data_IF_460488939499
#
_entry.id   IF_460488939499
#
_cell.length_a   1.000
_cell.length_b   1.000
_cell.length_c   1.000
_cell.angle_alpha   90.00
_cell.angle_beta   90.00
_cell.angle_gamma   90.00
#
_symmetry.space_group_name_H-M   'P 1'
#
loop_
_entity.id
_entity.type
_entity.pdbx_description
1 polymer ?
#
# COMPACT_ATOMS: atom_id res chain seq x y z
N UNK A 1 -6.04 -6.15 -11.73
CA UNK A 1 -7.56 -5.43 -11.45
C UNK A 1 -7.57 -4.47 -12.88
N UNK A 2 -9.06 -4.76 -13.84
CA UNK A 2 -8.99 -3.81 -14.88
C UNK A 2 -9.87 -2.53 -14.67
N UNK A 3 -9.23 -1.91 -13.90
CA UNK A 3 -10.20 -0.71 -13.40
C UNK A 3 -9.28 0.36 -13.01
N UNK A 4 -9.14 1.60 -12.93
CA UNK A 4 -8.54 2.46 -12.14
C UNK A 4 -8.67 2.32 -10.93
N UNK A 5 -7.44 3.08 -10.28
CA UNK A 5 -7.43 2.83 -9.10
C UNK A 5 -7.20 4.16 -8.37
N UNK A 6 -8.24 5.10 -7.92
CA UNK A 6 -8.96 5.90 -7.05
C UNK A 6 -9.68 6.10 -6.17
N UNK A 7 -9.66 7.18 -5.22
CA UNK A 7 -9.82 7.57 -3.70
C UNK A 7 -10.70 6.59 -2.99
N UNK A 8 -12.01 5.99 -3.69
CA UNK A 8 -12.70 5.00 -3.58
C UNK A 8 -12.82 3.43 -3.62
N UNK A 9 -11.59 3.00 -4.06
CA UNK A 9 -11.43 1.61 -4.49
C UNK A 9 -10.04 1.55 -4.11
N UNK A 10 -9.31 2.89 -3.49
CA UNK A 10 -8.14 2.53 -3.23
C UNK A 10 -7.49 1.54 -1.93
N UNK A 11 -8.57 1.91 -0.64
CA UNK A 11 -8.56 0.79 0.67
C UNK A 11 -8.87 -0.75 -0.21
N UNK A 12 -9.19 -1.35 -1.06
CA UNK A 12 -9.62 -2.62 -1.62
C UNK A 12 -7.93 -3.20 -2.17
N UNK A 13 -7.18 -2.38 -2.78
CA UNK A 13 -5.95 -2.38 -3.33
C UNK A 13 -5.43 -2.30 -2.36
N UNK A 14 -4.98 -1.77 -1.33
CA UNK A 14 -4.19 -2.05 0.03
C UNK A 14 -4.17 -2.86 0.71
N UNK A 15 -5.47 -3.43 0.96
CA UNK A 15 -6.13 -4.83 1.55
C UNK A 15 -5.57 -6.34 0.59
N UNK A 16 -5.62 -6.26 -0.63
CA UNK A 16 -5.77 -7.04 -1.68
C UNK A 16 -3.72 -7.11 -1.65
N UNK A 17 -3.01 -6.22 -1.48
CA UNK A 17 -1.52 -6.11 -1.62
C UNK A 17 -0.98 -6.68 -0.39
N UNK A 18 -1.61 -6.17 0.75
CA UNK A 18 -1.15 -5.99 2.03
C UNK A 18 -1.65 -8.10 2.21
N UNK A 19 -2.33 -8.62 2.46
CA UNK A 19 -2.87 -9.82 2.60
C UNK A 19 -2.50 -10.65 1.83
N UNK A 20 -2.29 -10.17 0.32
CA UNK A 20 -1.17 -11.64 -0.83
C UNK A 20 -0.16 -11.32 -0.23
N UNK A 21 0.58 -10.25 -0.05
CA UNK A 21 2.06 -10.20 0.25
C UNK A 21 2.17 -11.02 1.50
N UNK A 22 1.49 -10.84 2.51
CA UNK A 22 1.44 -11.96 3.73
C UNK A 22 1.17 -13.85 3.55
N UNK A 23 0.21 -13.81 2.46
CA UNK A 23 -0.38 -15.35 2.18
C UNK A 23 1.13 -15.76 1.58
N UNK A 24 1.08 -15.09 0.44
CA UNK A 24 2.74 -15.70 -0.59
C UNK A 24 4.18 -15.79 0.56
N UNK A 25 4.43 -15.08 1.63
CA UNK A 25 5.16 -15.22 2.88
C UNK A 25 5.54 -16.49 3.50
N UNK A 26 3.70 -16.92 3.86
CA UNK A 26 3.62 -17.95 4.71
C UNK A 26 3.52 -19.41 3.74
N UNK A 27 3.34 -18.96 2.57
CA UNK A 27 3.82 -19.96 1.35
C UNK A 27 5.02 -20.22 1.25
N UNK A 28 5.84 -19.46 0.86
CA UNK A 28 7.32 -19.77 0.72
C UNK A 28 8.06 -20.10 1.65
N UNK A 29 7.76 -19.60 3.47
CA UNK A 29 8.20 -20.04 4.25
C UNK A 29 7.93 -21.74 4.52
N UNK A 30 6.40 -22.05 4.21
CA UNK A 30 6.42 -23.25 4.17
C UNK A 30 7.06 -24.35 3.07
N UNK A 31 6.84 -24.12 1.90
CA UNK A 31 7.74 -24.70 0.84
C UNK A 31 9.23 -24.47 1.33
N UNK A 32 9.78 -23.42 1.71
CA UNK A 32 11.54 -23.86 2.29
C UNK A 32 12.07 -24.76 3.71
N UNK A 33 10.46 -24.74 4.73
CA UNK A 33 10.50 -25.88 5.56
C UNK A 33 10.50 -27.48 4.76
N UNK A 34 9.91 -27.45 4.10
CA UNK A 34 9.86 -28.76 3.52
C UNK A 34 10.64 -29.58 2.47
N UNK A 35 11.30 -28.62 2.04
CA UNK A 35 12.39 -28.62 1.31
C UNK A 35 13.78 -28.78 2.38
N UNK A 36 13.80 -27.85 3.46
CA UNK A 36 14.91 -27.81 4.19
C UNK A 36 14.78 -29.42 5.19
N UNK A 37 13.68 -29.91 5.89
CA UNK A 37 12.90 -31.13 6.33
C UNK A 37 13.87 -32.62 5.48
N UNK A 38 13.21 -32.68 4.45
CA UNK A 38 13.92 -33.31 2.86
C UNK A 38 15.28 -33.48 2.29
N UNK A 39 15.86 -32.00 2.93
CA UNK A 39 17.70 -31.91 3.07
C UNK A 39 18.16 -32.71 3.66
N UNK A 40 17.87 -32.83 4.97
CA UNK A 40 18.30 -33.20 5.83
C UNK A 40 18.22 -35.11 6.21
N UNK A 41 17.89 -35.85 5.23
CA UNK A 41 17.69 -36.94 4.77
C UNK A 41 18.13 -37.25 3.45
N UNK A 42 18.51 -36.13 2.43
CA UNK A 42 18.72 -36.58 0.84
C UNK A 42 19.77 -35.49 0.80
N UNK A 43 20.70 -35.73 0.16
CA UNK A 43 21.92 -35.05 -0.61
C UNK A 43 20.84 -33.08 -1.55
N UNK A 44 20.45 -32.41 -1.76
CA UNK A 44 20.33 -31.12 -2.35
C UNK A 44 20.36 -32.05 -3.73
N UNK A 45 21.29 -32.34 -4.97
CA UNK A 45 21.11 -32.82 -6.06
C UNK A 45 20.11 -34.20 -6.05
N UNK A 46 19.85 -35.12 -5.33
CA UNK A 46 18.44 -35.88 -4.83
C UNK A 46 17.53 -35.27 -4.79
N UNK A 47 17.55 -34.19 -4.16
CA UNK A 47 15.77 -33.30 -3.95
C UNK A 47 15.45 -32.82 -5.50
N UNK A 48 16.36 -32.32 -5.85
CA UNK A 48 16.33 -31.49 -7.48
C UNK A 48 15.54 -32.24 -8.56
N UNK A 49 16.45 -33.68 -8.58
CA UNK A 49 16.24 -33.82 -9.75
C UNK A 49 15.04 -35.51 -9.66
N UNK A 50 15.35 -35.78 -8.13
CA UNK A 50 14.14 -37.15 -8.15
C UNK A 50 13.10 -37.11 -7.08
N UNK A 51 12.83 -36.05 -6.22
CA UNK A 51 12.02 -35.93 -4.97
C UNK A 51 11.21 -34.96 -5.51
N UNK A 52 11.39 -33.78 -6.07
CA UNK A 52 10.55 -32.52 -6.70
C UNK A 52 10.28 -32.64 -8.25
N UNK A 53 9.28 -32.65 -8.68
CA UNK A 53 8.53 -32.07 -9.86
C UNK A 53 9.78 -31.25 -10.50
N UNK A 54 10.04 -30.22 -11.37
CA UNK A 54 10.35 -29.38 -11.79
C UNK A 54 9.85 -28.31 -12.21
N UNK A 55 8.24 -28.67 -11.94
CA UNK A 55 6.94 -27.69 -11.84
C UNK A 55 7.22 -27.21 -10.40
N UNK A 56 7.37 -28.08 -9.07
CA UNK A 56 7.67 -27.25 -7.87
C UNK A 56 8.73 -26.40 -8.21
N UNK A 57 10.23 -26.61 -8.50
CA UNK A 57 11.41 -25.48 -8.39
C UNK A 57 10.93 -24.54 -9.11
N UNK A 58 10.03 -24.54 -10.35
CA UNK A 58 9.76 -23.24 -11.18
C UNK A 58 8.76 -22.14 -10.23
N UNK A 59 8.25 -22.68 -9.83
CA UNK A 59 7.28 -22.05 -9.09
C UNK A 59 7.53 -21.62 -7.72
N UNK A 60 8.75 -22.05 -7.01
CA UNK A 60 8.80 -21.81 -5.79
C UNK A 60 9.87 -20.60 -6.07
N UNK A 61 10.84 -20.58 -7.32
CA UNK A 61 11.76 -19.67 -8.08
C UNK A 61 10.70 -18.64 -8.58
N UNK A 62 9.56 -18.46 -8.95
CA UNK A 62 8.36 -17.24 -9.76
C UNK A 62 8.19 -16.47 -8.39
N UNK A 63 7.36 -17.53 -7.39
CA UNK A 63 6.99 -17.18 -6.18
C UNK A 63 7.90 -16.34 -5.24
N UNK A 64 9.34 -16.49 -5.24
CA UNK A 64 10.42 -15.68 -4.31
C UNK A 64 10.99 -14.57 -5.34
N UNK A 65 10.50 -14.46 -6.37
CA UNK A 65 10.39 -13.66 -7.35
C UNK A 65 9.64 -12.19 -7.18
N UNK A 66 8.29 -12.92 -6.99
CA UNK A 66 7.12 -11.80 -6.92
C UNK A 66 7.28 -11.39 -5.59
N UNK A 67 7.63 -12.39 -4.89
CA UNK A 67 7.46 -11.72 -2.98
C UNK A 67 8.11 -10.30 -2.93
N UNK A 68 9.86 -10.32 -3.48
CA UNK A 68 10.68 -9.55 -3.44
C UNK A 68 9.65 -7.94 -4.03
N UNK A 69 9.44 -8.36 -5.39
CA UNK A 69 8.39 -7.66 -6.00
C UNK A 69 7.11 -7.14 -5.52
N UNK A 70 6.63 -7.95 -4.95
CA UNK A 70 4.63 -7.51 -4.32
C UNK A 70 5.26 -6.89 -3.00
N UNK A 71 6.24 -7.05 -1.96
CA UNK A 71 7.14 -6.53 -0.82
C UNK A 71 7.58 -5.30 -0.95
N UNK A 72 7.97 -4.67 -2.11
CA UNK A 72 8.73 -3.38 -2.32
C UNK A 72 7.51 -2.56 -2.82
N UNK A 73 6.53 -3.09 -3.34
CA UNK A 73 5.12 -2.12 -3.72
C UNK A 73 4.23 -1.72 -2.60
N UNK A 74 4.06 -2.58 -1.68
CA UNK A 74 3.62 -2.65 -0.53
C UNK A 74 4.31 -1.65 0.53
N UNK A 75 5.73 -1.93 0.88
CA UNK A 75 6.59 -1.21 1.44
C UNK A 75 6.06 0.53 0.68
N UNK A 76 6.03 0.90 -0.33
CA UNK A 76 6.11 2.30 -1.19
C UNK A 76 4.28 2.90 -1.12
N UNK A 77 3.29 1.76 -0.91
CA UNK A 77 2.58 2.33 -0.69
C UNK A 77 2.00 2.47 0.82
N UNK A 78 2.52 1.75 1.51
CA UNK A 78 2.55 2.34 3.02
C UNK A 78 3.46 3.39 3.45
N UNK A 79 4.46 3.74 2.65
CA UNK A 79 5.21 4.55 3.28
C UNK A 79 4.50 6.11 2.30
N UNK A 80 3.88 5.82 1.35
CA UNK A 80 2.77 7.28 0.89
C UNK A 80 1.64 7.56 1.54
N UNK A 81 1.27 6.56 1.65
CA UNK A 81 -0.02 6.48 2.17
C UNK A 81 -0.27 6.83 4.12
N UNK A 82 0.29 5.88 4.46
CA UNK A 82 0.42 6.16 5.90
C UNK A 82 1.59 7.44 6.69
N UNK A 83 2.53 7.64 6.06
CA UNK A 83 3.47 8.34 6.92
C UNK A 83 3.26 10.00 6.12
N UNK A 84 3.19 9.70 4.80
CA UNK A 84 3.14 10.79 4.11
C UNK A 84 1.35 11.67 3.54
N UNK A 85 0.56 10.27 3.87
CA UNK A 85 -0.59 10.69 3.59
C UNK A 85 -0.92 11.65 2.32
N UNK A 86 -0.17 11.16 1.46
CA UNK A 86 0.03 11.64 -0.26
C UNK A 86 -0.50 10.84 -1.03
N UNK A 87 -1.21 10.75 -2.26
CA UNK A 87 -1.11 9.76 -3.54
C UNK A 87 0.11 9.73 -4.22
N UNK A 88 0.20 8.57 -4.44
CA UNK A 88 1.26 8.76 -6.16
C UNK A 88 1.47 9.21 -6.69
N UNK A 89 0.25 10.31 -7.79
CA UNK A 89 0.21 11.40 -8.49
C UNK A 89 0.60 12.65 -7.79
N UNK A 90 0.46 12.80 -7.02
CA UNK A 90 0.42 14.17 -5.59
C UNK A 90 2.19 14.15 -5.19
N UNK A 91 2.39 12.80 -5.34
CA UNK A 91 4.28 12.70 -5.52
C UNK A 91 4.87 12.77 -6.41
N UNK A 92 4.83 12.83 -7.56
CA UNK A 92 5.19 12.76 -9.07
C UNK A 92 5.00 13.93 -9.57
N UNK A 93 3.54 14.43 -9.43
CA UNK A 93 3.17 16.14 -9.64
C UNK A 93 3.10 17.44 -8.79
N UNK A 94 3.70 16.93 -7.50
CA UNK A 94 3.85 17.87 -6.36
C UNK A 94 3.99 18.70 -6.67
N UNK A 95 4.96 19.19 -6.74
CA UNK A 95 6.31 20.34 -7.21
C UNK A 95 5.30 21.35 -7.84
N UNK A 96 3.88 21.34 -8.83
CA UNK A 96 3.02 21.89 -9.83
C UNK A 96 2.26 22.67 -8.81
N UNK A 97 1.92 21.98 -7.48
CA UNK A 97 0.97 22.52 -6.68
C UNK A 97 1.51 23.66 -5.76
N UNK A 98 0.53 24.78 -5.55
CA UNK A 98 1.08 25.67 -5.35
C UNK A 98 0.69 25.81 -3.58
N UNK A 99 0.08 24.72 -3.18
CA UNK A 99 -0.31 24.53 -2.25
C UNK A 99 0.42 23.43 -1.17
N UNK A 100 1.40 22.95 -1.75
CA UNK A 100 2.22 22.42 -1.06
C UNK A 100 3.30 22.91 -0.73
N UNK A 101 3.67 24.51 -0.88
CA UNK A 101 4.77 25.82 -0.30
C UNK A 101 4.33 26.40 0.29
N UNK A 102 4.30 26.91 1.91
CA UNK A 102 4.19 27.64 2.72
C UNK A 102 4.30 29.09 1.76
N UNK A 103 3.31 29.75 1.65
CA UNK A 103 3.91 31.24 1.12
C UNK A 103 4.45 32.36 1.76
N UNK A 104 4.44 32.08 3.01
CA UNK A 104 5.17 33.32 3.84
C UNK A 104 6.64 32.24 4.03
N UNK A 105 7.43 31.30 3.80
CA UNK A 105 8.44 30.55 3.74
C UNK A 105 8.70 30.10 2.85
N UNK A 106 8.02 29.54 2.01
CA UNK A 106 8.73 29.10 0.90
C UNK A 106 9.03 27.29 0.88
N UNK A 107 8.99 26.81 2.37
CA UNK A 107 9.59 25.26 2.49
C UNK A 107 8.07 24.73 2.49
N UNK A 108 9.04 23.44 1.75
CA UNK A 108 7.27 22.63 1.74
C UNK A 108 6.69 22.21 3.00
N UNK A 109 5.82 22.35 2.90
CA UNK A 109 5.13 21.96 4.06
C UNK A 109 3.55 20.80 3.34
N UNK A 110 3.70 19.71 3.53
CA UNK A 110 2.59 18.93 3.77
C UNK A 110 1.20 18.87 4.44
N UNK A 111 -0.18 19.73 4.02
CA UNK A 111 -1.10 19.84 4.44
C UNK A 111 -2.27 18.62 4.83
N UNK A 112 -1.74 17.56 4.55
CA UNK A 112 -2.00 16.11 4.47
C UNK A 112 -1.75 15.67 5.70
N UNK A 113 -0.75 15.80 6.15
CA UNK A 113 -0.04 15.55 7.16
C UNK A 113 -0.85 15.27 8.63
N UNK A 114 -1.77 14.19 8.37
CA UNK A 114 -2.28 13.86 9.76
C UNK A 114 -1.21 13.43 10.55
N UNK A 115 -1.55 11.98 11.66
CA UNK A 115 -1.41 11.29 12.73
C UNK A 115 -1.41 10.25 12.36
N UNK A 116 0.20 9.76 12.18
CA UNK A 116 0.52 8.62 11.67
C UNK A 116 -0.38 7.43 12.01
N UNK A 117 -1.27 7.20 12.90
CA UNK A 117 -2.51 6.36 13.23
C UNK A 117 -3.69 6.35 12.86
N UNK A 118 -4.05 8.01 11.95
CA UNK A 118 -5.57 8.54 11.48
C UNK A 118 -5.13 8.04 9.75
N UNK A 119 -3.90 8.12 9.59
CA UNK A 119 -3.92 7.72 8.16
C UNK A 119 -3.57 6.30 7.98
N UNK A 120 -2.88 4.89 9.31
CA UNK A 120 -3.20 4.01 9.08
C UNK A 120 -4.79 3.69 9.01
N UNK A 121 -5.66 3.88 9.74
CA UNK A 121 -7.10 3.71 9.84
C UNK A 121 -7.91 4.32 8.40
N UNK A 122 -7.34 5.21 8.01
CA UNK A 122 -8.23 5.76 6.76
C UNK A 122 -7.82 4.40 5.68
N UNK A 123 -6.12 4.53 5.91
CA UNK A 123 -6.01 3.28 4.21
C UNK A 123 -6.63 2.00 4.42
N UNK A 124 -6.73 1.48 5.57
CA UNK A 124 -7.24 0.44 5.40
C UNK A 124 -9.05 0.84 5.78
N UNK A 125 -9.47 1.46 6.00
CA UNK A 125 -10.70 1.51 6.04
C UNK A 125 -11.17 0.95 7.29
N UNK A 126 -11.06 1.11 8.49
CA UNK A 126 -11.65 0.67 9.83
C UNK A 126 -11.70 1.65 10.42
N UNK A 127 -11.96 2.66 9.91
CA UNK A 127 -12.95 4.07 11.03
C UNK A 127 -14.57 3.19 10.69
N UNK A 128 -14.96 2.59 10.06
CA UNK A 128 -16.57 1.77 10.23
C UNK A 128 -16.29 1.02 12.04
N UNK A 129 -14.96 0.28 12.32
CA UNK A 129 -14.89 0.17 13.96
C UNK A 129 -14.60 1.46 14.69
N UNK A 130 -14.14 2.68 14.12
CA UNK A 130 -13.70 3.92 15.01
C UNK A 130 -15.59 4.80 14.61
N UNK A 131 -16.13 4.12 14.38
CA UNK A 131 -17.73 5.00 14.09
C UNK A 131 -18.30 4.74 15.60
N UNK A 132 -18.23 3.57 16.11
CA UNK A 132 -18.71 3.43 17.75
C UNK A 132 -18.01 4.37 18.65
N UNK A 133 -17.19 5.36 18.04
CA UNK A 133 -16.51 6.42 18.86
C UNK A 133 -16.42 8.02 18.49
N UNK A 134 -18.09 8.02 17.26
CA UNK A 134 -17.83 9.17 16.55
C UNK A 134 -16.66 9.70 15.91
N UNK A 135 -16.08 9.15 14.66
CA UNK A 135 -15.34 9.43 13.79
C UNK A 135 -16.15 9.99 12.57
N UNK A 136 -16.53 11.26 11.64
CA UNK A 136 -16.95 11.34 10.68
C UNK A 136 -15.99 10.90 9.66
N UNK A 137 -16.49 10.06 8.42
CA UNK A 137 -15.75 10.37 7.70
C UNK A 137 -15.81 11.33 6.78
N UNK A 138 -14.83 12.07 6.55
CA UNK A 138 -14.76 13.40 5.32
C UNK A 138 -14.49 12.76 4.24
N UNK A 139 -15.79 13.14 3.59
CA UNK A 139 -15.34 13.50 2.05
C UNK A 139 -14.77 14.25 1.25
N UNK A 140 -13.14 14.03 1.17
CA UNK A 140 -12.33 14.97 0.73
C UNK A 140 -12.70 15.45 -0.92
N UNK A 141 -13.43 14.89 -2.11
CA UNK A 141 -13.96 15.21 -2.89
C UNK A 141 -15.56 16.36 -2.91
N UNK A 142 -15.44 16.34 -1.67
CA UNK A 142 -16.39 17.64 -1.46
C UNK A 142 -16.16 18.80 -0.66
N UNK A 143 -14.47 19.00 -0.58
CA UNK A 143 -14.23 20.28 0.57
C UNK A 143 -13.85 21.39 -0.29
N UNK A 144 -13.69 21.35 -1.63
CA UNK A 144 -13.22 22.45 -2.82
C UNK A 144 -15.01 22.44 -3.60
N UNK A 145 -16.26 23.00 -3.11
CA UNK A 145 -17.32 23.67 -3.36
C UNK A 145 -16.55 25.17 -4.31
N UNK A 146 -16.39 25.03 -5.40
CA UNK A 146 -16.12 26.09 -5.76
C UNK A 146 -16.73 27.07 -5.97
N UNK A 147 -17.79 27.63 -5.28
CA UNK A 147 -18.66 27.77 -5.07
C UNK A 147 -17.80 29.00 -3.79
N UNK A 148 -17.48 28.59 -3.02
CA UNK A 148 -17.05 29.32 -2.14
C UNK A 148 -15.61 30.39 -2.51
N UNK A 149 -15.04 30.19 -3.05
CA UNK A 149 -14.06 31.13 -3.69
C UNK A 149 -14.70 32.37 -4.58
N UNK A 150 -15.93 32.59 -4.79
CA UNK A 150 -16.39 33.19 -5.62
C UNK A 150 -17.60 34.16 -4.70
N UNK A 151 -17.41 34.63 -3.58
CA UNK A 151 -18.17 35.04 -2.76
C UNK A 151 -17.65 35.96 -1.40
N UNK A 152 -16.56 36.49 -1.88
CA UNK A 152 -15.73 37.61 -1.09
C UNK A 152 -15.42 39.07 -1.89
N UNK A 153 -16.19 39.45 -2.94
CA UNK A 153 -15.71 40.57 -3.20
C UNK A 153 -17.31 41.55 -3.74
N UNK A 154 -18.06 42.04 -2.55
CA UNK A 154 -18.17 43.26 -2.96
C UNK A 154 -19.25 43.66 -1.41
N UNK A 155 -18.98 44.64 -1.24
CA UNK A 155 -19.80 45.78 -0.40
C UNK A 155 -19.84 45.52 1.25
#
# INVERSE_FOLDING_TARGET
LNACIGGRNYFYFIRILTFGTIALWIWVYRAFSLIYADSTQYTIKYLLTQIYDLWFIYIVILTSFNIIWVTLMTIFHFINSIWLGITTNERLTGFRYSYFRDEDTGKFRNPFRKQIFKNFLETFGLFRLMSLFRYTRIDWSQIYDINQTSGTKLN
#
